data_IF_234739223870
#
_entry.id   IF_234739223870
#
_cell.length_a   1.000
_cell.length_b   1.000
_cell.length_c   1.000
_cell.angle_alpha   90.00
_cell.angle_beta   90.00
_cell.angle_gamma   90.00
#
_symmetry.space_group_name_H-M   'P 1'
#
loop_
_entity.id
_entity.type
_entity.pdbx_description
1 polymer ?
#
# COMPACT_ATOMS: atom_id res chain seq x y z
N UNK A 1 -17.46 -21.52 -16.36
CA UNK A 1 -17.34 -21.78 -15.08
C UNK A 1 -16.90 -20.66 -14.69
N UNK A 2 -18.20 -19.69 -13.67
CA UNK A 2 -17.79 -18.50 -13.44
C UNK A 2 -16.47 -18.46 -12.83
N UNK A 3 -15.78 -17.64 -13.27
CA UNK A 3 -14.58 -17.33 -12.58
C UNK A 3 -15.08 -16.30 -10.57
N UNK A 4 -14.57 -17.38 -9.84
CA UNK A 4 -14.37 -16.57 -8.29
C UNK A 4 -14.07 -15.58 -8.50
N UNK A 5 -14.60 -14.13 -8.68
CA UNK A 5 -14.40 -12.71 -8.41
C UNK A 5 -14.03 -12.99 -7.35
N UNK A 6 -12.03 -12.24 -6.90
CA UNK A 6 -11.69 -12.00 -5.54
C UNK A 6 -12.66 -10.82 -5.22
N UNK A 7 -13.29 -11.00 -4.16
CA UNK A 7 -13.91 -9.91 -3.46
C UNK A 7 -12.62 -8.72 -3.12
N UNK A 8 -11.97 -8.99 -2.83
CA UNK A 8 -10.27 -8.39 -2.35
C UNK A 8 -9.97 -7.12 -4.04
N UNK A 9 -9.90 -7.90 -5.07
CA UNK A 9 -9.67 -7.13 -6.28
C UNK A 9 -11.50 -5.98 -6.74
N UNK A 10 -12.09 -6.14 -6.45
CA UNK A 10 -13.22 -5.93 -6.56
C UNK A 10 -13.41 -4.47 -5.68
N UNK A 11 -13.07 -5.15 -4.91
CA UNK A 11 -12.61 -3.67 -3.66
C UNK A 11 -11.91 -2.38 -3.89
N UNK A 12 -10.72 -2.60 -4.57
CA UNK A 12 -9.83 -2.27 -5.27
C UNK A 12 -9.98 -1.49 -6.20
N UNK A 13 -10.48 -1.91 -7.29
CA UNK A 13 -10.99 -1.88 -8.47
C UNK A 13 -11.91 -0.60 -7.97
N UNK A 14 -13.08 -1.02 -7.58
CA UNK A 14 -13.99 0.05 -7.01
C UNK A 14 -12.97 1.06 -6.29
N UNK A 15 -12.23 1.18 -5.53
CA UNK A 15 -11.60 2.09 -5.16
C UNK A 15 -10.57 3.07 -5.53
N UNK A 16 -10.51 2.42 -6.69
CA UNK A 16 -9.96 3.55 -7.85
C UNK A 16 -10.67 4.47 -8.57
N UNK A 17 -11.66 4.42 -7.82
CA UNK A 17 -12.92 5.60 -8.75
C UNK A 17 -12.91 7.18 -7.44
N UNK A 18 -12.94 6.23 -6.27
CA UNK A 18 -12.82 7.30 -5.41
C UNK A 18 -13.01 6.26 -4.19
N UNK A 19 -12.44 7.19 -2.66
CA UNK A 19 -12.80 7.18 -1.64
C UNK A 19 -14.32 6.67 -1.29
N UNK A 20 -14.50 5.89 -0.49
CA UNK A 20 -15.94 5.36 -0.50
C UNK A 20 -16.66 5.14 0.99
N UNK A 21 -17.30 5.65 1.69
CA UNK A 21 -18.23 5.46 3.33
C UNK A 21 -18.35 3.13 2.79
N UNK A 22 -18.51 2.62 4.21
CA UNK A 22 -18.75 1.43 4.55
C UNK A 22 -19.82 0.96 3.21
N UNK A 23 -21.06 2.09 3.70
CA UNK A 23 -22.35 1.74 3.04
C UNK A 23 -22.06 1.97 1.10
N UNK A 24 -21.51 2.79 0.64
CA UNK A 24 -21.38 3.29 -0.93
C UNK A 24 -20.41 2.25 -1.06
N UNK A 25 -19.34 1.91 -0.85
CA UNK A 25 -18.55 0.36 -1.04
C UNK A 25 -19.44 -1.09 -1.03
N UNK A 26 -20.28 -1.47 0.16
CA UNK A 26 -21.02 -2.35 0.22
C UNK A 26 -22.18 -2.25 -1.36
N UNK A 27 -22.56 -1.22 -1.24
CA UNK A 27 -23.77 -1.04 -2.89
C UNK A 27 -22.76 -1.35 -3.95
N UNK A 28 -21.78 -0.65 -4.24
CA UNK A 28 -20.77 -0.67 -5.36
C UNK A 28 -20.44 -1.88 -5.71
N UNK A 29 -19.88 -2.51 -4.70
CA UNK A 29 -19.46 -4.02 -4.77
C UNK A 29 -20.36 -4.93 -5.14
N UNK A 30 -21.65 -4.90 -4.52
CA UNK A 30 -22.95 -5.55 -5.20
C UNK A 30 -23.59 -5.76 -6.46
N UNK A 31 -22.80 -4.48 -6.88
CA UNK A 31 -23.61 -3.79 -7.98
C UNK A 31 -23.00 -4.28 -9.27
N UNK A 32 -21.61 -4.50 -8.75
CA UNK A 32 -20.17 -5.03 -9.58
C UNK A 32 -20.30 -6.52 -9.45
N UNK A 33 -20.80 -7.51 -8.50
CA UNK A 33 -20.87 -9.02 -8.81
C UNK A 33 -21.96 -9.43 -8.70
N UNK A 34 -22.05 -9.88 -10.03
CA UNK A 34 -23.31 -10.60 -10.48
C UNK A 34 -23.99 -11.82 -9.80
N UNK A 35 -23.14 -12.00 -8.41
CA UNK A 35 -24.26 -12.99 -7.13
C UNK A 35 -23.75 -12.27 -6.00
N UNK A 36 -24.94 -12.85 -4.91
CA UNK A 36 -25.20 -12.38 -3.91
C UNK A 36 -24.16 -12.39 -2.83
N UNK A 37 -23.54 -11.13 -1.99
CA UNK A 37 -22.21 -11.53 -1.27
C UNK A 37 -23.03 -10.61 -0.59
N UNK A 38 -22.36 -11.55 1.27
CA UNK A 38 -22.91 -10.54 2.87
C UNK A 38 -21.71 -9.69 2.90
N UNK A 39 -23.20 -9.08 3.80
CA UNK A 39 -21.65 -8.13 4.56
C UNK A 39 -20.59 -8.43 5.33
N UNK A 40 -20.79 -9.46 5.76
CA UNK A 40 -19.41 -10.52 6.71
C UNK A 40 -18.44 -10.39 5.99
N UNK A 41 -19.04 -11.13 4.25
CA UNK A 41 -17.80 -11.46 3.42
C UNK A 41 -17.09 -10.21 3.36
N UNK A 42 -17.71 -9.27 2.66
CA UNK A 42 -16.83 -7.67 2.36
C UNK A 42 -16.53 -7.12 3.74
N UNK A 43 -16.57 -7.12 5.11
CA UNK A 43 -15.97 -6.90 5.85
C UNK A 43 -14.37 -7.36 6.38
N UNK A 44 -14.56 -8.98 5.89
CA UNK A 44 -13.43 -9.76 6.19
C UNK A 44 -12.27 -9.26 4.83
N UNK A 45 -12.90 -9.59 3.76
CA UNK A 45 -12.14 -8.48 2.28
C UNK A 45 -11.11 -7.25 2.99
N UNK A 46 -12.00 -5.85 3.64
CA UNK A 46 -12.06 -5.26 4.12
C UNK A 46 -10.74 -5.15 4.59
N UNK A 47 -11.10 -5.93 6.01
CA UNK A 47 -10.14 -6.56 6.97
C UNK A 47 -8.79 -6.92 6.31
N UNK A 48 -8.91 -8.04 5.67
CA UNK A 48 -7.52 -8.13 5.26
C UNK A 48 -6.78 -7.29 4.29
N UNK A 49 -7.71 -6.57 3.60
CA UNK A 49 -6.78 -5.22 2.83
C UNK A 49 -6.34 -4.43 3.99
N UNK A 50 -6.70 -3.69 4.60
CA UNK A 50 -6.59 -3.05 5.92
C UNK A 50 -5.39 -3.64 6.43
N UNK A 51 -4.97 -4.89 7.00
CA UNK A 51 -4.05 -5.35 7.17
C UNK A 51 -2.75 -5.44 6.19
N UNK A 52 -3.48 -5.70 4.88
CA UNK A 52 -2.48 -6.26 4.25
C UNK A 52 -1.85 -4.46 4.29
N UNK A 53 -1.76 -3.18 4.03
CA UNK A 53 -2.05 -1.84 4.03
C UNK A 53 -2.55 -1.22 2.51
N UNK A 54 -3.28 -2.32 1.71
CA UNK A 54 -3.34 -2.06 0.06
C UNK A 54 -4.67 -1.01 0.35
N UNK A 55 -5.43 -0.64 1.27
CA UNK A 55 -6.51 0.10 1.50
C UNK A 55 -6.52 1.11 3.21
N UNK A 56 -7.22 2.12 3.24
CA UNK A 56 -7.00 2.80 4.56
C UNK A 56 -8.22 3.57 5.01
N UNK A 57 -8.94 3.88 6.02
CA UNK A 57 -9.60 4.61 6.46
C UNK A 57 -9.15 6.06 6.42
N UNK A 58 -9.66 6.79 5.76
CA UNK A 58 -9.63 8.43 5.26
C UNK A 58 -10.38 9.14 5.52
N UNK A 59 -11.39 8.71 6.37
CA UNK A 59 -12.71 9.91 7.07
C UNK A 59 -13.56 9.11 7.71
N UNK A 60 -14.73 9.68 7.73
CA UNK A 60 -15.61 9.69 8.17
C UNK A 60 -16.78 10.43 7.50
N UNK A 61 -17.92 9.75 7.39
CA UNK A 61 -18.86 9.64 6.68
C UNK A 61 -20.24 10.52 7.45
N UNK A 62 -20.71 11.74 7.82
CA UNK A 62 -21.42 12.28 8.77
C UNK A 62 -22.95 12.04 8.31
N UNK A 63 -23.17 11.45 7.22
CA UNK A 63 -24.61 11.56 6.14
C UNK A 63 -25.47 9.96 6.77
N UNK A 64 -24.79 8.85 7.34
CA UNK A 64 -24.86 8.22 8.43
C UNK A 64 -26.07 8.96 9.39
N UNK A 65 -25.79 9.92 10.06
CA UNK A 65 -27.12 10.28 11.15
C UNK A 65 -27.79 11.26 10.01
N UNK A 66 -28.26 11.33 8.88
CA UNK A 66 -28.94 12.17 8.61
C UNK A 66 -30.61 11.95 9.25
N UNK A 67 -31.06 13.23 9.64
CA UNK A 67 -32.05 13.14 10.46
C UNK A 67 -32.25 12.26 12.28
N UNK A 68 -30.84 12.02 13.00
CA UNK A 68 -30.44 11.85 14.07
C UNK A 68 -30.08 12.66 14.86
N UNK A 69 -31.12 13.45 15.94
CA UNK A 69 -30.81 14.49 16.73
C UNK A 69 -29.59 15.01 17.96
N UNK A 70 -29.35 13.64 18.07
CA UNK A 70 -28.32 13.23 19.34
C UNK A 70 -27.84 11.52 18.52
N UNK A 71 -26.05 11.84 18.97
CA UNK A 71 -25.28 10.51 18.43
C UNK A 71 -25.12 10.01 19.76
N UNK A 72 -25.51 9.04 19.60
CA UNK A 72 -24.43 8.27 21.00
C UNK A 72 -23.18 7.22 20.83
N UNK A 73 -23.07 6.86 19.58
CA UNK A 73 -21.98 6.06 19.33
C UNK A 73 -21.27 6.28 17.69
N UNK A 74 -20.29 5.98 17.38
CA UNK A 74 -20.24 5.85 15.60
C UNK A 74 -20.75 4.87 15.08
N UNK A 75 -21.59 4.97 14.12
CA UNK A 75 -21.47 3.75 13.10
C UNK A 75 -20.64 3.37 12.61
N UNK A 76 -20.45 2.15 12.45
CA UNK A 76 -19.02 1.32 11.18
C UNK A 76 -19.42 2.07 9.65
N UNK A 77 -21.02 1.69 9.44
CA UNK A 77 -21.65 2.12 7.97
C UNK A 77 -20.62 3.50 7.60
N UNK A 78 -20.55 4.66 8.45
CA UNK A 78 -19.67 6.11 8.49
C UNK A 78 -18.20 6.17 7.75
N UNK A 79 -17.55 4.86 8.12
CA UNK A 79 -16.07 4.63 7.83
C UNK A 79 -16.31 4.85 6.46
N UNK A 80 -15.68 5.79 6.31
CA UNK A 80 -14.50 5.59 4.92
C UNK A 80 -13.20 5.58 4.51
N UNK A 81 -13.49 4.70 3.57
CA UNK A 81 -12.12 3.66 2.85
C UNK A 81 -11.24 4.42 1.93
N UNK A 82 -10.60 4.81 1.28
CA UNK A 82 -10.03 5.04 0.09
C UNK A 82 -8.40 3.78 0.44
N UNK A 83 -8.39 3.89 -1.13
CA UNK A 83 -6.78 3.01 -1.31
C UNK A 83 -5.72 4.12 -0.56
N UNK A 84 -4.52 2.97 -0.41
CA UNK A 84 -3.35 3.70 0.65
C UNK A 84 -2.46 4.00 -0.80
N UNK A 85 -2.20 5.45 -0.77
CA UNK A 85 -2.17 6.34 -1.59
C UNK A 85 -0.14 6.25 -1.02
N UNK A 86 0.81 5.75 -1.69
CA UNK A 86 2.11 6.08 -0.91
C UNK A 86 2.75 7.29 -1.58
N UNK A 87 3.42 8.28 -1.19
CA UNK A 87 3.67 9.48 -1.65
C UNK A 87 5.23 9.56 -1.39
N UNK A 88 5.98 9.84 -2.23
CA UNK A 88 7.37 9.53 -1.86
C UNK A 88 7.65 10.27 -0.88
N UNK A 89 7.17 11.27 0.10
CA UNK A 89 7.84 11.89 1.08
C UNK A 89 7.37 10.70 2.00
N UNK A 90 6.39 10.22 2.00
CA UNK A 90 6.04 9.04 3.47
C UNK A 90 7.18 7.84 3.11
N UNK A 91 7.31 7.35 2.05
CA UNK A 91 8.28 6.12 1.54
C UNK A 91 9.81 6.80 1.99
N UNK A 92 10.49 8.46 2.08
CA UNK A 92 11.29 9.01 2.13
C UNK A 92 11.75 8.67 3.86
N UNK A 93 10.46 8.91 4.48
CA UNK A 93 10.29 9.05 6.18
C UNK A 93 10.63 7.59 6.30
N UNK A 94 9.64 6.40 5.92
CA UNK A 94 10.22 5.26 5.92
C UNK A 94 11.40 4.92 5.63
N UNK A 95 12.07 5.17 4.99
CA UNK A 95 13.71 4.64 4.62
C UNK A 95 14.33 5.29 5.79
N UNK A 96 14.15 6.66 5.93
CA UNK A 96 14.90 7.05 7.42
C UNK A 96 14.86 6.30 8.70
N UNK A 97 13.91 5.74 8.55
CA UNK A 97 13.79 5.09 10.14
C UNK A 97 14.40 3.69 10.13
N UNK A 98 14.99 3.52 9.12
CA UNK A 98 15.99 2.09 9.00
C UNK A 98 17.54 2.92 10.14
N UNK A 99 17.71 3.72 10.00
CA UNK A 99 18.76 4.40 10.80
C UNK A 99 18.48 4.94 12.35
N UNK A 100 17.01 5.04 12.52
CA UNK A 100 16.43 4.69 13.94
C UNK A 100 17.21 4.18 15.11
N UNK A 101 17.51 4.80 16.46
CA UNK A 101 18.04 4.32 17.18
C UNK A 101 17.48 3.29 17.92
N UNK A 102 16.22 3.43 17.88
CA UNK A 102 15.19 2.36 18.32
C UNK A 102 15.09 1.51 17.09
N UNK A 103 15.53 0.09 17.78
CA UNK A 103 15.62 -1.40 17.05
C UNK A 103 14.34 -1.46 16.70
N UNK A 104 13.42 -1.52 17.31
CA UNK A 104 11.92 -1.88 16.93
C UNK A 104 11.07 -1.36 15.88
N UNK A 105 11.40 0.33 15.75
CA UNK A 105 11.29 0.78 14.90
C UNK A 105 11.81 0.83 13.30
N UNK A 106 13.30 0.73 13.58
CA UNK A 106 14.54 0.12 12.74
C UNK A 106 13.70 -1.03 12.21
N UNK A 107 13.53 -2.11 12.56
CA UNK A 107 13.09 -3.40 12.29
C UNK A 107 11.29 -3.54 11.61
N UNK A 108 10.60 -2.73 12.27
CA UNK A 108 9.39 -2.33 11.88
C UNK A 108 9.65 -1.69 10.41
N UNK A 109 10.53 -0.76 10.33
CA UNK A 109 10.37 -0.18 8.75
C UNK A 109 11.00 -0.73 7.71
N UNK A 110 11.90 -1.63 8.66
CA UNK A 110 12.79 -2.80 6.79
C UNK A 110 11.30 -3.55 6.74
N UNK A 111 10.41 -3.98 7.72
CA UNK A 111 9.53 -5.23 7.27
C UNK A 111 8.79 -4.72 7.03
N UNK A 112 8.34 -3.08 6.54
CA UNK A 112 7.31 -2.76 6.24
C UNK A 112 7.96 -2.57 4.58
N UNK A 113 9.21 -2.16 4.42
CA UNK A 113 9.53 -1.50 3.00
C UNK A 113 9.86 -2.89 2.48
N UNK A 114 10.37 -3.94 2.87
CA UNK A 114 10.23 -5.07 2.18
C UNK A 114 8.69 -5.62 1.30
N UNK A 115 7.75 -5.41 2.36
CA UNK A 115 6.67 -5.67 1.85
C UNK A 115 6.44 -4.67 0.50
N UNK A 116 6.51 -3.72 0.56
CA UNK A 116 5.85 -2.98 -0.37
C UNK A 116 7.06 -3.08 -1.57
N UNK A 117 8.31 -3.23 -1.47
CA UNK A 117 9.17 -3.93 -2.16
C UNK A 117 8.79 -4.86 -3.43
N UNK A 118 8.90 -5.90 -2.39
CA UNK A 118 7.94 -6.95 -3.07
C UNK A 118 6.82 -7.19 -3.48
N UNK A 119 6.08 -6.30 -3.15
CA UNK A 119 4.60 -6.13 -3.85
C UNK A 119 4.80 -5.48 -5.08
N UNK A 120 5.29 -4.57 -4.99
CA UNK A 120 5.65 -4.01 -6.69
C UNK A 120 6.54 -4.63 -7.33
N UNK A 121 7.20 -5.42 -7.31
CA UNK A 121 8.36 -5.62 -8.46
C UNK A 121 7.56 -7.64 -8.79
N UNK A 122 6.58 -7.87 -7.76
CA UNK A 122 5.58 -8.98 -7.98
C UNK A 122 4.55 -8.22 -9.14
N UNK A 123 4.26 -7.18 -8.72
CA UNK A 123 3.48 -6.63 -10.01
C UNK A 123 4.27 -6.27 -11.38
N UNK A 124 5.57 -6.03 -11.24
CA UNK A 124 5.96 -5.97 -12.46
C UNK A 124 6.58 -7.21 -12.92
N UNK A 125 6.66 -8.55 -12.44
CA UNK A 125 6.88 -9.63 -12.73
C UNK A 125 8.40 -10.08 -12.32
N UNK A 126 9.16 -9.16 -11.69
CA UNK A 126 10.58 -9.31 -11.41
C UNK A 126 10.72 -10.17 -10.16
N UNK A 127 11.29 -11.03 -10.23
CA UNK A 127 12.16 -11.86 -8.66
C UNK A 127 13.04 -11.19 -8.06
N UNK A 128 12.84 -10.00 -7.18
CA UNK A 128 13.91 -8.86 -6.77
C UNK A 128 14.20 -9.54 -5.17
N UNK A 129 13.91 -10.86 -4.96
CA UNK A 129 14.04 -10.98 -3.28
C UNK A 129 15.34 -10.63 -2.74
N UNK A 130 16.81 -11.19 -3.41
CA UNK A 130 17.69 -11.13 -3.05
C UNK A 130 18.36 -9.95 -3.35
N UNK A 131 18.03 -8.93 -4.20
CA UNK A 131 18.25 -7.55 -4.54
C UNK A 131 17.86 -6.55 -3.17
N UNK A 132 16.49 -6.74 -2.35
CA UNK A 132 16.29 -5.77 -1.71
C UNK A 132 17.60 -5.84 -0.31
N UNK A 133 17.87 -6.55 0.47
CA UNK A 133 18.72 -7.06 0.86
C UNK A 133 20.46 -6.04 0.82
N UNK A 134 20.57 -5.94 -0.13
CA UNK A 134 21.51 -5.19 -1.23
C UNK A 134 20.97 -3.96 -1.56
N UNK A 135 20.40 -2.98 -1.78
CA UNK A 135 20.28 -1.86 -2.05
C UNK A 135 20.06 -1.30 -0.49
N UNK A 136 18.97 -2.08 0.73
CA UNK A 136 19.09 -1.51 2.18
C UNK A 136 20.72 -1.59 2.33
N UNK A 137 21.44 -2.08 2.59
CA UNK A 137 22.78 -2.48 2.96
C UNK A 137 23.71 -1.31 2.28
N UNK A 138 23.48 -1.23 1.13
CA UNK A 138 24.38 -0.37 0.12
C UNK A 138 23.87 1.27 0.91
N UNK A 139 22.50 1.34 1.23
CA UNK A 139 22.16 2.59 1.31
C UNK A 139 23.01 3.15 2.60
N UNK A 140 22.71 2.35 3.52
CA UNK A 140 23.08 2.26 5.02
C UNK A 140 24.36 2.89 5.07
N UNK A 141 25.36 2.27 3.77
CA UNK A 141 27.14 2.05 3.78
C UNK A 141 27.29 3.13 3.10
N UNK A 142 26.67 4.46 2.50
CA UNK A 142 27.05 5.25 1.68
C UNK A 142 26.88 6.63 2.38
N UNK A 143 27.70 7.56 1.78
CA UNK A 143 28.12 8.64 2.38
C UNK A 143 26.75 9.55 2.54
N UNK A 144 26.21 10.86 3.29
CA UNK A 144 25.68 11.84 3.17
C UNK A 144 24.57 11.98 2.00
N UNK A 145 25.84 11.86 1.23
CA UNK A 145 25.32 13.22 -0.23
C UNK A 145 24.66 12.24 -1.11
N UNK A 146 25.42 10.62 -1.19
CA UNK A 146 24.80 9.67 -2.02
C UNK A 146 23.94 9.28 -1.50
N UNK A 147 23.94 8.84 0.13
CA UNK A 147 22.72 8.47 0.54
C UNK A 147 21.08 9.02 0.45
N UNK A 148 21.72 10.27 0.57
CA UNK A 148 20.12 11.03 0.02
C UNK A 148 19.87 10.99 -1.15
N UNK A 149 20.40 11.17 -2.13
CA UNK A 149 20.09 10.53 -3.50
C UNK A 149 19.55 9.43 -3.46
N UNK A 150 20.17 8.21 -3.57
CA UNK A 150 19.76 7.19 -3.61
C UNK A 150 18.51 6.86 -2.73
N UNK A 151 18.17 7.41 -1.79
CA UNK A 151 16.84 7.48 -0.36
C UNK A 151 16.18 7.98 -1.50
N UNK A 152 16.59 9.20 -2.26
CA UNK A 152 15.18 9.87 -2.75
C UNK A 152 14.71 9.05 -4.45
N UNK A 153 15.55 8.24 -4.65
CA UNK A 153 15.00 7.78 -6.55
C UNK A 153 14.65 6.40 -5.37
N UNK A 154 14.85 5.65 -4.58
CA UNK A 154 14.17 4.20 -3.87
C UNK A 154 13.01 4.63 -3.47
N UNK A 155 12.79 6.59 -2.60
CA UNK A 155 11.05 6.23 -2.22
C UNK A 155 10.29 6.61 -3.23
N UNK A 156 10.37 7.43 -4.47
CA UNK A 156 10.20 7.79 -5.22
C UNK A 156 9.51 6.29 -6.13
N UNK A 157 10.36 5.69 -6.51
CA UNK A 157 10.34 4.17 -7.40
C UNK A 157 9.31 3.16 -6.50
N UNK A 158 9.15 3.64 -5.14
CA UNK A 158 8.20 2.68 -4.19
C UNK A 158 7.29 3.90 -3.80
N UNK A 159 7.03 4.80 -4.55
CA UNK A 159 5.40 5.66 -4.29
C UNK A 159 4.45 5.00 -5.53
N UNK A 160 3.82 5.74 -5.08
CA UNK A 160 2.50 5.47 -6.31
C UNK A 160 2.42 5.83 -7.46
N UNK A 161 3.36 6.99 -7.92
CA UNK A 161 3.63 8.03 -8.83
C UNK A 161 3.45 7.09 -10.25
N UNK A 162 2.71 7.58 -11.45
CA UNK A 162 2.63 6.97 -12.58
C UNK A 162 4.17 6.19 -13.26
N UNK A 163 5.19 7.10 -14.00
CA UNK A 163 6.37 6.11 -13.56
C UNK A 163 7.22 5.97 -12.42
N UNK A 164 6.86 5.45 -11.23
CA UNK A 164 7.27 4.43 -10.04
C UNK A 164 7.72 3.73 -10.74
N UNK A 165 7.10 2.65 -11.32
CA UNK A 165 7.23 1.41 -11.96
C UNK A 165 8.42 1.07 -12.80
N UNK A 166 8.42 2.45 -13.98
CA UNK A 166 10.03 2.21 -14.82
C UNK A 166 11.53 2.56 -13.96
N UNK A 167 11.13 3.66 -12.91
CA UNK A 167 12.56 3.51 -11.92
C UNK A 167 12.98 2.79 -10.88
N UNK A 168 11.87 2.01 -10.76
CA UNK A 168 11.85 0.73 -9.68
C UNK A 168 12.85 -0.09 -11.02
N UNK A 169 12.59 -0.65 -12.07
CA UNK A 169 13.41 -1.46 -12.84
C UNK A 169 14.82 -1.01 -13.27
N UNK A 170 14.47 0.43 -13.49
CA UNK A 170 16.33 1.40 -13.86
C UNK A 170 16.95 0.77 -12.04
N UNK A 171 16.31 0.94 -11.26
CA UNK A 171 16.99 0.92 -9.75
C UNK A 171 17.39 -0.94 -9.46
N UNK A 172 16.80 -1.99 -9.73
CA UNK A 172 16.78 -3.00 -9.64
C UNK A 172 18.12 -3.64 -10.23
N UNK A 173 17.96 -2.92 -11.85
CA UNK A 173 19.39 -3.63 -12.73
C UNK A 173 20.04 -3.05 -12.19
N UNK A 174 20.42 -1.16 -12.11
CA UNK A 174 21.48 -1.27 -11.11
C UNK A 174 22.18 -1.36 -10.41
N UNK A 175 21.54 -2.00 -8.95
CA UNK A 175 22.22 -2.58 -8.10
C UNK A 175 22.56 -4.52 -8.04
N UNK A 176 21.75 -4.91 -9.46
CA UNK A 176 21.79 -6.28 -9.99
C UNK A 176 23.43 -6.29 -10.60
N UNK A 177 23.77 -5.42 -11.58
CA UNK A 177 25.20 -4.65 -11.90
C UNK A 177 26.48 -4.97 -10.96
N UNK A 178 25.99 -3.85 -9.85
CA UNK A 178 26.94 -3.58 -9.39
C UNK A 178 27.05 -4.89 -8.15
N UNK A 179 26.15 -5.66 -8.06
CA UNK A 179 26.37 -7.04 -7.15
C UNK A 179 27.31 -7.99 -7.85
N UNK A 180 26.96 -8.10 -9.20
CA UNK A 180 27.81 -8.81 -10.11
C UNK A 180 26.69 -10.12 -10.14
N UNK A 181 25.33 -10.10 -10.36
CA UNK A 181 24.85 -10.79 -10.53
C UNK A 181 24.01 -10.38 -12.09
N UNK A 182 24.94 -11.44 -12.57
CA UNK A 182 24.94 -11.58 -14.21
C UNK A 182 25.09 -13.08 -15.09
#
# INVERSE_FOLDING_TARGET
>A
MPRKYNIDRVILEVLQEGDLSRVELGERIRSEIGFAVTDKTINEAIFKLLKASRITVTGYDLGVYDGVERVQSLKPDGIVFGLVQRDPVEMNLLIRKLESENLHESESALNKLRKIFMTKTGELGVDAEGIFSTIVNEILSLDQDQKRIITQKLAYALSDEDDAPEQLRHLITYFEIRAGNF
#
